data_IF_220857663915
#
_entry.id   IF_220857663915
#
_cell.length_a   1.000
_cell.length_b   1.000
_cell.length_c   1.000
_cell.angle_alpha   90.00
_cell.angle_beta   90.00
_cell.angle_gamma   90.00
#
_symmetry.space_group_name_H-M   'P 1'
#
loop_
_entity.id
_entity.type
_entity.pdbx_description
1 polymer ?
#
# COMPACT_ATOMS: atom_id res chain seq x y z
N UNK A 1 17.77 5.02 6.89
CA UNK A 1 16.66 5.09 7.70
C UNK A 1 15.51 4.33 8.15
N UNK A 2 15.38 3.79 8.82
CA UNK A 2 13.91 3.35 8.96
C UNK A 2 12.77 3.85 9.67
N UNK A 3 11.96 4.49 9.28
CA UNK A 3 10.97 5.30 9.30
C UNK A 3 9.90 4.23 10.02
N UNK A 4 8.98 4.78 10.66
CA UNK A 4 7.83 3.91 11.11
C UNK A 4 6.75 3.84 10.09
N UNK A 5 5.27 2.98 10.18
CA UNK A 5 4.47 3.17 9.06
C UNK A 5 3.53 4.30 9.30
N UNK A 6 3.58 5.32 8.63
CA UNK A 6 2.59 6.65 8.66
C UNK A 6 1.36 5.70 8.36
N UNK A 7 0.26 6.41 8.68
CA UNK A 7 -1.29 6.98 8.01
C UNK A 7 -1.71 8.08 7.57
N UNK A 8 -1.49 7.73 6.45
CA UNK A 8 -1.91 8.88 5.54
C UNK A 8 -3.03 8.35 4.24
N UNK A 9 -3.58 9.28 4.25
CA UNK A 9 -4.36 8.95 2.67
C UNK A 9 -3.67 8.78 1.46
N UNK A 10 -3.94 7.83 0.10
CA UNK A 10 -3.67 7.52 -1.00
C UNK A 10 -3.50 8.61 -1.63
N UNK A 11 -4.09 9.66 -1.84
CA UNK A 11 -4.14 10.73 -2.63
C UNK A 11 -2.89 11.65 -2.04
N UNK A 12 -2.57 12.28 -0.71
CA UNK A 12 -1.22 12.57 -0.08
C UNK A 12 -0.51 12.15 -0.61
N UNK A 13 -0.40 10.33 -0.77
CA UNK A 13 0.98 9.48 -0.84
C UNK A 13 0.94 9.95 -2.71
N UNK A 14 0.31 9.95 -3.24
CA UNK A 14 0.33 9.71 -4.74
C UNK A 14 0.94 11.18 -5.32
N UNK A 15 -0.02 12.71 -4.45
CA UNK A 15 0.55 13.70 -4.86
C UNK A 15 1.96 13.77 -4.21
N UNK A 16 2.94 13.19 -4.09
CA UNK A 16 4.12 13.46 -3.22
C UNK A 16 5.24 13.29 -4.56
N UNK A 17 6.62 12.96 -4.04
CA UNK A 17 7.45 12.94 -4.98
C UNK A 17 8.09 11.67 -4.27
N UNK A 18 8.57 10.67 -5.30
CA UNK A 18 8.59 9.56 -4.97
C UNK A 18 11.05 9.76 -4.93
N UNK A 19 11.24 9.29 -3.75
CA UNK A 19 12.93 9.46 -4.10
C UNK A 19 13.31 7.82 -4.13
N UNK A 20 14.10 7.59 -4.50
CA UNK A 20 14.95 6.34 -4.91
C UNK A 20 16.24 6.58 -3.86
N UNK A 21 16.52 5.49 -3.02
CA UNK A 21 16.99 5.70 -2.10
C UNK A 21 19.03 5.11 -2.62
N UNK A 22 19.80 5.54 -2.61
CA UNK A 22 21.09 5.65 -3.09
C UNK A 22 21.57 4.36 -2.66
N UNK A 23 21.22 4.12 -1.34
CA UNK A 23 21.82 3.23 -0.25
C UNK A 23 21.07 1.76 -0.19
N UNK A 24 22.30 0.58 -0.30
CA UNK A 24 21.61 -0.53 -0.59
C UNK A 24 20.53 -1.07 0.87
N UNK A 25 20.93 -0.74 2.25
CA UNK A 25 19.93 -0.71 3.13
C UNK A 25 18.97 0.79 3.34
N UNK A 26 18.67 1.22 2.51
CA UNK A 26 17.72 2.77 2.47
C UNK A 26 16.69 2.48 1.62
N UNK A 27 15.62 2.55 2.51
CA UNK A 27 14.00 2.38 1.44
C UNK A 27 14.37 3.66 0.89
N UNK A 28 13.53 3.23 -0.03
CA UNK A 28 12.63 4.26 -1.22
C UNK A 28 11.52 5.14 -0.19
N UNK A 29 11.25 6.21 -0.66
CA UNK A 29 10.44 7.12 0.44
C UNK A 29 9.45 8.06 -0.82
N UNK A 30 8.49 8.34 -0.01
CA UNK A 30 7.76 9.83 -1.42
C UNK A 30 8.08 11.49 0.05
N UNK A 31 8.26 11.82 -0.43
CA UNK A 31 8.36 13.47 0.03
C UNK A 31 6.57 13.79 -0.39
N UNK A 32 5.79 14.01 0.72
CA UNK A 32 4.34 14.69 0.61
C UNK A 32 4.73 15.99 0.38
N UNK A 33 4.05 16.82 0.36
CA UNK A 33 3.62 18.09 -0.01
C UNK A 33 3.96 19.12 1.09
N UNK A 34 3.76 18.09 2.36
CA UNK A 34 4.46 18.86 3.79
C UNK A 34 5.63 18.59 4.25
N UNK A 35 6.39 18.14 3.45
CA UNK A 35 7.87 18.05 3.24
C UNK A 35 8.12 16.83 4.38
N UNK A 36 7.13 16.05 4.22
CA UNK A 36 6.97 14.83 5.27
C UNK A 36 7.96 13.43 4.29
N UNK A 37 8.72 12.82 4.98
CA UNK A 37 9.33 11.79 4.12
C UNK A 37 8.46 9.96 4.76
N UNK A 38 8.27 9.35 3.75
CA UNK A 38 7.27 8.37 4.39
C UNK A 38 7.94 7.16 3.36
N UNK A 39 8.43 6.24 3.58
CA UNK A 39 9.41 4.64 3.78
C UNK A 39 7.92 3.71 3.36
N UNK A 40 7.07 3.80 4.59
CA UNK A 40 6.36 3.00 4.91
C UNK A 40 5.11 2.95 5.47
N UNK A 41 3.92 2.69 4.85
CA UNK A 41 2.58 2.89 5.14
C UNK A 41 1.65 1.93 5.87
N UNK A 42 0.92 3.01 6.60
CA UNK A 42 -0.51 1.80 7.03
C UNK A 42 -1.47 1.81 6.48
N UNK A 43 -2.02 1.15 5.44
CA UNK A 43 -3.60 1.70 4.99
C UNK A 43 -4.89 1.17 5.38
N UNK A 44 -6.00 1.30 5.49
CA UNK A 44 -7.25 0.98 5.27
C UNK A 44 -7.82 1.09 3.68
N UNK A 45 -8.80 0.41 3.08
CA UNK A 45 -9.40 0.22 2.10
C UNK A 45 -10.34 -1.07 1.49
N UNK A 46 -10.84 -0.59 0.74
CA UNK A 46 -11.89 -1.65 0.06
C UNK A 46 -11.08 -2.33 -1.33
N UNK A 47 -10.99 -3.40 -1.18
CA UNK A 47 -10.52 -4.07 -2.89
C UNK A 47 -11.74 -4.27 -3.50
N UNK A 48 -10.93 -3.19 -4.71
CA UNK A 48 -12.00 -2.81 -5.75
C UNK A 48 -11.65 -3.66 -6.94
N UNK A 49 -10.25 -4.16 -7.06
CA UNK A 49 -9.59 -5.11 -8.16
C UNK A 49 -8.74 -5.91 -7.31
N UNK A 50 -8.83 -7.27 -8.14
CA UNK A 50 -8.03 -8.14 -7.70
C UNK A 50 -7.40 -9.31 -9.42
N UNK A 51 -6.04 -9.31 -9.25
CA UNK A 51 -5.08 -10.14 -10.58
C UNK A 51 -4.41 -11.23 -9.80
N UNK A 52 -4.19 -11.97 -10.25
CA UNK A 52 -3.59 -13.26 -9.72
C UNK A 52 -3.06 -13.96 -10.94
N UNK A 53 -1.63 -14.45 -10.83
CA UNK A 53 -1.06 -15.17 -11.69
C UNK A 53 -0.13 -16.39 -11.29
N UNK A 54 -0.86 -17.11 -11.05
CA UNK A 54 -0.15 -18.85 -10.42
C UNK A 54 0.78 -18.70 -11.21
N UNK A 55 1.41 -18.87 -12.41
CA UNK A 55 2.46 -19.30 -12.95
C UNK A 55 3.32 -18.38 -12.86
N UNK A 56 2.83 -17.39 -12.08
CA UNK A 56 4.31 -16.29 -11.68
C UNK A 56 4.70 -16.11 -10.40
N UNK A 57 4.23 -17.05 -9.95
CA UNK A 57 3.58 -16.66 -7.88
C UNK A 57 3.50 -15.01 -7.81
N UNK A 58 2.50 -14.88 -8.21
CA UNK A 58 2.08 -12.79 -8.10
C UNK A 58 0.86 -12.81 -8.17
N UNK A 59 0.41 -12.31 -7.16
CA UNK A 59 -0.97 -11.55 -6.82
C UNK A 59 -1.45 -9.89 -6.80
N UNK A 60 -2.02 -8.66 -7.30
CA UNK A 60 -2.20 -8.07 -6.97
C UNK A 60 -3.53 -7.62 -6.81
N UNK A 61 -3.80 -6.61 -5.73
CA UNK A 61 -4.97 -6.33 -5.44
C UNK A 61 -5.12 -4.69 -5.51
N UNK A 62 -6.05 -4.06 -5.78
CA UNK A 62 -5.92 -2.85 -5.93
C UNK A 62 -6.95 -2.09 -4.54
N UNK A 63 -6.67 -1.27 -3.59
CA UNK A 63 -7.32 -0.79 -2.58
C UNK A 63 -7.10 0.86 -2.50
N UNK A 64 -8.76 0.88 -2.20
CA UNK A 64 -9.13 1.99 -2.46
C UNK A 64 -9.55 2.57 -0.88
N UNK A 65 -8.96 4.23 -0.98
CA UNK A 65 -9.54 4.20 0.73
C UNK A 65 -10.21 5.67 0.59
N UNK A 66 -11.13 5.51 -0.45
CA UNK A 66 -12.20 6.74 -0.45
C UNK A 66 -11.16 8.25 -1.19
N UNK A 67 -9.89 8.45 -0.90
CA UNK A 67 -9.28 9.36 -1.24
C UNK A 67 -8.56 9.32 -2.41
N UNK A 68 -8.40 7.82 -3.15
CA UNK A 68 -7.70 7.55 -4.32
C UNK A 68 -7.91 6.38 -4.24
N UNK A 69 -7.25 5.05 -5.17
CA UNK A 69 -6.92 3.73 -5.38
C UNK A 69 -5.35 3.56 -4.90
N UNK A 70 -4.74 2.43 -4.84
CA UNK A 70 -3.34 1.85 -4.83
C UNK A 70 -3.29 0.84 -5.06
N UNK A 71 -2.15 0.01 -5.64
CA UNK A 71 -1.98 -1.24 -6.30
C UNK A 71 -1.10 -1.73 -5.19
N UNK A 72 -1.21 -3.07 -4.31
CA UNK A 72 -0.51 -3.88 -3.32
C UNK A 72 0.42 -4.71 -4.18
N UNK A 73 0.86 -5.18 -4.45
CA UNK A 73 1.91 -6.11 -4.99
C UNK A 73 2.58 -7.13 -4.62
N UNK A 74 1.71 -8.42 -4.36
CA UNK A 74 3.21 -9.61 -3.82
C UNK A 74 3.54 -10.40 -4.70
N UNK A 75 4.77 -10.61 -4.15
CA UNK A 75 5.63 -12.30 -4.82
C UNK A 75 5.50 -13.22 -4.02
N UNK A 76 5.61 -14.56 -4.67
CA UNK A 76 5.98 -15.62 -4.24
C UNK A 76 5.33 -16.15 -2.69
N UNK A 77 5.98 -16.21 -1.61
CA UNK A 77 5.12 -16.47 -0.28
C UNK A 77 3.74 -15.02 -0.17
N UNK A 78 4.14 -13.84 -0.18
CA UNK A 78 3.11 -12.31 -0.35
C UNK A 78 2.02 -12.59 -1.53
N UNK A 79 2.26 -13.37 -2.62
CA UNK A 79 1.41 -14.17 -3.62
C UNK A 79 0.25 -14.34 -2.73
N UNK A 80 0.55 -15.50 -2.16
CA UNK A 80 0.32 -16.66 -1.51
C UNK A 80 -0.87 -15.72 -0.31
N UNK A 81 -0.24 -15.26 0.16
CA UNK A 81 -0.73 -14.35 1.48
C UNK A 81 -2.18 -12.88 0.91
N UNK A 82 -1.66 -12.72 -0.39
CA UNK A 82 -2.89 -11.58 -1.05
C UNK A 82 -4.00 -12.32 -1.54
N UNK A 83 -3.33 -13.98 -2.35
CA UNK A 83 -4.74 -14.97 -3.07
C UNK A 83 -5.97 -14.49 -2.12
N UNK A 84 -5.75 -14.89 -0.41
CA UNK A 84 -6.95 -15.07 -0.05
C UNK A 84 -8.00 -14.04 -0.07
N UNK A 85 -7.81 -12.97 -0.06
CA UNK A 85 -8.88 -11.58 -0.17
C UNK A 85 -9.37 -11.71 -1.36
N UNK A 86 -10.35 -10.95 -1.00
CA UNK A 86 -11.38 -11.03 -2.13
C UNK A 86 -11.76 -9.59 -2.39
N UNK A 87 -12.69 -9.28 -3.92
CA UNK A 87 -12.62 -8.11 -4.02
C UNK A 87 -14.16 -7.77 -3.03
N UNK A 88 -13.77 -6.67 -2.80
CA UNK A 88 -15.34 -6.38 -1.20
C UNK A 88 -14.87 -6.03 0.18
N UNK A 89 -14.09 -7.11 -0.16
CA UNK A 89 -12.86 -6.92 1.31
C UNK A 89 -12.48 -5.26 1.89
N UNK A 90 -12.59 -5.46 3.12
CA UNK A 90 -11.85 -4.13 3.55
C UNK A 90 -10.98 -5.13 4.59
N UNK A 91 -9.69 -4.01 4.36
CA UNK A 91 -8.50 -4.57 4.80
C UNK A 91 -7.24 -3.50 5.50
N UNK A 92 -6.66 -4.11 6.55
CA UNK A 92 -5.72 -3.81 6.49
C UNK A 92 -4.29 -3.50 6.15
N UNK A 93 -3.42 -2.85 5.24
CA UNK A 93 -2.41 -3.30 5.17
C UNK A 93 -1.03 -2.35 5.33
N UNK A 94 0.03 -3.00 5.78
CA UNK A 94 1.18 -1.92 6.46
C UNK A 94 2.29 -2.57 5.40
N UNK A 95 3.10 -1.64 4.33
CA UNK A 95 4.00 -2.06 3.73
C UNK A 95 5.14 -1.25 3.28
N UNK A 96 5.90 -1.12 1.98
CA UNK A 96 6.47 -0.35 2.01
C UNK A 96 6.51 -0.04 0.92
N UNK A 97 6.68 1.45 0.39
CA UNK A 97 6.80 1.93 -0.90
C UNK A 97 7.37 1.65 -1.49
N UNK A 98 7.02 1.03 -3.36
CA UNK A 98 7.87 0.86 -4.08
C UNK A 98 7.38 1.85 -5.94
N UNK A 99 7.98 1.41 -6.52
CA UNK A 99 7.81 2.14 -7.98
C UNK A 99 8.07 0.94 -9.02
N UNK A 100 7.16 1.04 -9.95
CA UNK A 100 7.04 -0.10 -10.83
C UNK A 100 8.25 0.77 -11.76
N UNK A 101 8.21 -0.58 -12.88
CA UNK A 101 9.14 0.39 -14.39
C UNK A 101 8.17 1.44 -15.00
N UNK A 102 7.29 1.41 -14.98
CA UNK A 102 6.32 3.20 -15.62
C UNK A 102 6.06 4.20 -14.32
N UNK A 103 7.26 4.18 -13.85
CA UNK A 103 7.15 5.17 -12.49
C UNK A 103 5.85 5.13 -11.89
N UNK A 104 4.77 4.29 -11.72
CA UNK A 104 3.97 4.27 -10.79
C UNK A 104 4.05 3.63 -9.40
N UNK A 105 3.55 4.40 -8.48
CA UNK A 105 3.88 3.76 -7.04
C UNK A 105 2.71 2.97 -7.00
N UNK A 106 3.67 1.83 -6.07
CA UNK A 106 2.72 0.62 -5.31
C UNK A 106 3.30 0.15 -4.03
N UNK A 107 2.40 -0.20 -3.81
CA UNK A 107 2.86 -1.04 -2.02
C UNK A 107 3.16 -2.49 -2.12
N UNK A 108 4.61 -2.16 -1.82
CA UNK A 108 5.18 -3.98 -1.11
C UNK A 108 4.39 -4.45 0.47
N UNK A 109 3.34 -5.49 -0.09
CA UNK A 109 3.10 -5.55 1.46
C UNK A 109 4.24 -6.21 2.65
N UNK A 110 3.75 -5.97 3.87
CA UNK A 110 4.50 -6.81 4.98
C UNK A 110 3.51 -7.48 6.04
N UNK A 111 2.03 -7.06 5.77
CA UNK A 111 1.24 -7.49 6.79
C UNK A 111 -0.15 -7.33 5.94
N UNK A 112 -0.82 -7.48 6.30
CA UNK A 112 -2.40 -7.70 5.39
C UNK A 112 -3.20 -8.75 6.47
N UNK A 113 -4.45 -7.61 6.61
CA UNK A 113 -5.82 -8.08 7.32
C UNK A 113 -6.60 -7.84 7.29
N UNK A 114 -7.42 -8.85 7.14
CA UNK A 114 -9.44 -8.03 7.01
C UNK A 114 -9.52 -7.79 8.11
N UNK A 115 -10.45 -6.67 8.29
CA UNK A 115 -10.96 -5.98 9.39
C UNK A 115 -12.44 -5.53 8.75
N UNK A 116 -13.25 -4.99 10.21
CA UNK A 116 -14.39 -4.66 9.57
C UNK A 116 -15.11 -3.65 9.46
N UNK A 117 -15.47 -2.97 8.81
CA UNK A 117 -16.09 -1.84 8.10
C UNK A 117 -15.70 -1.10 8.50
N UNK A 118 -16.22 -0.92 10.28
CA UNK A 118 -16.82 0.38 10.89
C UNK A 118 -15.12 0.94 11.63
N UNK A 119 -14.12 -0.11 11.91
CA UNK A 119 -12.80 0.06 11.77
C UNK A 119 -12.11 0.93 10.67
N UNK A 120 -12.39 0.45 9.29
CA UNK A 120 -11.96 1.39 7.96
C UNK A 120 -13.24 2.77 7.92
N UNK A 121 -14.22 3.00 8.52
CA UNK A 121 -15.08 4.06 8.64
C UNK A 121 -14.18 5.12 9.84
N UNK A 122 -13.82 4.13 10.80
CA UNK A 122 -13.09 5.20 12.13
C UNK A 122 -11.97 5.55 11.13
N UNK A 123 -10.82 4.91 10.89
CA UNK A 123 -9.60 5.24 9.84
C UNK A 123 -10.41 6.64 9.13
N UNK A 124 -11.35 6.33 8.46
CA UNK A 124 -11.47 7.70 7.60
C UNK A 124 -11.57 9.34 8.16
N UNK A 125 -12.50 9.04 9.19
CA UNK A 125 -12.74 10.21 10.15
C UNK A 125 -11.69 10.57 10.86
N UNK A 126 -10.75 9.73 11.50
CA UNK A 126 -9.50 10.45 12.19
C UNK A 126 -8.29 10.99 11.23
N UNK A 127 -8.07 10.46 10.48
CA UNK A 127 -6.94 10.62 9.76
C UNK A 127 -6.87 11.23 8.17
N UNK A 128 -8.06 11.56 7.78
CA UNK A 128 -8.78 12.59 6.41
C UNK A 128 -9.83 13.81 6.81
#
# INVERSE_FOLDING_TARGET
MRIPAKRIPISKLKEGTFVEAKGQWDSNYVVTKDDESVSRILLYGIIISKYLNVAKEFCSITLDDLTDDIRISGFKGMAKTLQVFEKGDTILVVGRIKKDLKDSIYIFPEVVKKVEPEMYLLNVFENY
#
